data_IF_492619443435
#
_entry.id   IF_492619443435
#
_cell.length_a   1.000
_cell.length_b   1.000
_cell.length_c   1.000
_cell.angle_alpha   90.00
_cell.angle_beta   90.00
_cell.angle_gamma   90.00
#
_symmetry.space_group_name_H-M   'P 1'
#
loop_
_entity.id
_entity.type
_entity.pdbx_description
1 polymer ?
#
# COMPACT_ATOMS: atom_id res chain seq x y z
N UNK A 1 55.51 51.81 -30.94
CA UNK A 1 55.83 49.79 -30.78
C UNK A 1 55.72 49.56 -29.14
N UNK A 2 55.19 50.07 -28.37
CA UNK A 2 55.10 49.78 -27.13
C UNK A 2 53.40 49.69 -26.83
N UNK A 3 52.99 50.17 -27.25
CA UNK A 3 51.42 50.18 -26.74
C UNK A 3 51.19 49.18 -27.46
N UNK A 4 51.34 48.78 -28.53
CA UNK A 4 50.39 47.19 -29.42
C UNK A 4 51.04 45.77 -28.21
N UNK A 5 52.15 46.07 -28.00
CA UNK A 5 52.71 44.94 -27.12
C UNK A 5 51.93 44.44 -25.67
N UNK A 6 51.29 45.79 -25.09
CA UNK A 6 50.77 45.48 -23.86
C UNK A 6 48.88 45.18 -23.80
N UNK A 7 48.66 45.44 -25.17
CA UNK A 7 46.98 44.93 -25.41
C UNK A 7 47.18 43.17 -25.79
N UNK A 8 48.34 43.15 -26.15
CA UNK A 8 48.22 41.29 -26.33
C UNK A 8 48.50 40.54 -25.35
N UNK A 9 49.25 41.20 -24.38
CA UNK A 9 49.32 40.41 -22.98
C UNK A 9 48.52 40.22 -21.85
N UNK A 10 47.83 41.42 -21.88
CA UNK A 10 46.18 41.43 -20.95
C UNK A 10 45.30 40.76 -21.81
N UNK A 11 45.21 40.19 -23.07
CA UNK A 11 44.25 39.36 -23.59
C UNK A 11 44.40 37.90 -22.97
N UNK A 12 45.44 37.54 -22.86
CA UNK A 12 45.69 35.92 -22.75
C UNK A 12 45.86 35.40 -21.11
N UNK A 13 45.64 36.41 -20.33
CA UNK A 13 45.60 35.97 -18.89
C UNK A 13 43.96 35.96 -18.15
N UNK A 14 42.81 35.86 -19.15
CA UNK A 14 41.59 36.17 -18.67
C UNK A 14 40.79 34.91 -18.95
N UNK A 15 41.39 33.71 -19.18
CA UNK A 15 40.51 32.71 -19.37
C UNK A 15 41.20 31.11 -18.43
N UNK A 16 41.69 31.37 -17.59
CA UNK A 16 41.30 30.09 -16.19
C UNK A 16 40.65 30.60 -14.98
N UNK A 17 39.35 30.53 -15.64
CA UNK A 17 38.60 30.63 -14.36
C UNK A 17 38.26 29.11 -14.01
N UNK A 18 38.44 28.39 -12.97
CA UNK A 18 38.23 27.17 -12.69
C UNK A 18 37.38 26.86 -12.68
N UNK A 19 36.39 26.30 -13.47
CA UNK A 19 34.42 25.89 -12.96
C UNK A 19 34.96 24.99 -12.30
N UNK A 20 35.21 25.56 -11.04
CA UNK A 20 34.86 24.90 -9.43
C UNK A 20 33.10 24.02 -10.12
N UNK A 21 32.97 23.35 -10.64
CA UNK A 21 31.06 22.64 -10.48
C UNK A 21 31.59 22.56 -8.76
N UNK A 22 30.88 23.14 -7.88
CA UNK A 22 30.26 23.06 -6.86
C UNK A 22 29.47 21.75 -6.99
N UNK A 23 30.44 20.60 -6.88
CA UNK A 23 29.30 19.13 -6.77
C UNK A 23 28.73 19.86 -5.56
N UNK A 24 27.27 20.19 -5.97
CA UNK A 24 25.90 20.21 -4.82
C UNK A 24 26.02 18.89 -3.89
N UNK A 25 26.52 18.84 -3.11
CA UNK A 25 26.90 17.56 -2.31
C UNK A 25 25.37 17.70 -2.08
N UNK A 26 24.57 16.13 -2.46
CA UNK A 26 23.10 16.17 -1.90
C UNK A 26 23.29 16.03 -0.53
N UNK A 27 21.27 16.49 -0.40
CA UNK A 27 20.99 16.55 1.14
C UNK A 27 21.95 14.93 1.97
N UNK A 28 22.65 15.74 3.20
CA UNK A 28 22.74 14.94 4.43
C UNK A 28 21.98 13.88 4.96
N UNK A 29 21.48 12.36 4.53
CA UNK A 29 20.71 11.54 5.02
C UNK A 29 21.10 10.96 6.40
N UNK A 30 19.42 10.48 7.11
CA UNK A 30 19.57 9.66 8.14
C UNK A 30 19.42 8.21 7.93
N UNK A 31 20.40 7.28 7.62
CA UNK A 31 20.40 6.03 7.51
C UNK A 31 19.27 5.01 8.39
N UNK A 32 19.09 5.61 9.42
CA UNK A 32 17.66 4.63 10.54
C UNK A 32 16.53 5.08 9.93
N UNK A 33 16.14 6.52 9.48
CA UNK A 33 15.18 6.97 8.39
C UNK A 33 15.16 6.06 7.00
N UNK A 34 16.82 6.08 6.11
CA UNK A 34 16.64 5.21 5.36
C UNK A 34 16.18 4.23 5.12
N UNK A 35 16.54 3.16 6.45
CA UNK A 35 15.88 1.99 6.15
C UNK A 35 14.63 1.95 6.60
N UNK A 36 14.20 2.58 7.54
CA UNK A 36 12.60 2.89 7.36
C UNK A 36 12.01 2.98 6.23
N UNK A 37 12.09 3.86 5.56
CA UNK A 37 11.67 4.62 4.54
C UNK A 37 11.82 3.06 3.18
N UNK A 38 12.94 2.78 3.33
CA UNK A 38 13.64 1.29 2.39
C UNK A 38 12.12 0.36 2.61
N UNK A 39 11.86 -0.17 3.80
CA UNK A 39 10.79 -0.86 4.29
C UNK A 39 9.44 -0.90 3.96
N UNK A 40 9.18 0.19 4.11
CA UNK A 40 8.09 1.33 3.28
C UNK A 40 7.51 1.44 2.38
N UNK A 41 8.70 1.66 1.85
CA UNK A 41 8.08 1.70 -0.14
C UNK A 41 8.35 0.63 -0.73
N UNK A 42 8.56 -0.84 0.06
CA UNK A 42 8.72 -1.91 -0.58
C UNK A 42 9.90 -1.76 -1.64
N UNK A 43 10.88 -1.06 -1.25
CA UNK A 43 12.22 -1.43 -2.26
C UNK A 43 12.67 -2.87 -2.18
N UNK A 44 12.91 -3.02 -1.20
CA UNK A 44 13.30 -4.61 -0.73
C UNK A 44 13.09 -5.48 -1.09
N UNK A 45 11.72 -5.33 -1.87
CA UNK A 45 11.01 -6.52 -2.60
C UNK A 45 11.66 -7.10 -4.18
N UNK A 46 12.51 -5.44 -4.28
CA UNK A 46 13.11 -6.04 -6.00
C UNK A 46 14.52 -6.25 -5.48
N UNK A 47 15.21 -5.44 -4.40
CA UNK A 47 16.36 -5.30 -4.16
C UNK A 47 17.20 -5.90 -2.77
N UNK A 48 16.25 -6.67 -2.38
CA UNK A 48 16.74 -7.39 -1.23
C UNK A 48 16.66 -6.46 -0.03
N UNK A 49 16.67 -7.34 1.16
CA UNK A 49 16.37 -6.69 2.95
C UNK A 49 17.08 -5.40 2.95
N UNK A 50 18.38 -5.90 2.47
CA UNK A 50 19.35 -5.15 2.93
C UNK A 50 20.31 -4.60 1.84
N UNK A 51 19.75 -3.94 0.76
CA UNK A 51 19.77 -3.93 -0.88
C UNK A 51 21.28 -4.79 -1.20
N UNK A 52 21.42 -6.42 -1.18
CA UNK A 52 21.39 -7.25 -1.78
C UNK A 52 21.05 -6.98 -2.79
N UNK A 53 20.24 -6.96 -3.57
CA UNK A 53 19.36 -6.72 -5.08
C UNK A 53 18.66 -8.39 -5.27
N UNK A 54 18.52 -8.72 -6.27
CA UNK A 54 17.89 -9.98 -6.23
C UNK A 54 16.93 -9.73 -7.91
N UNK A 55 15.82 -9.60 -7.67
CA UNK A 55 14.90 -8.93 -8.97
C UNK A 55 15.54 -7.40 -9.67
N UNK A 56 16.04 -6.67 -9.05
CA UNK A 56 16.66 -5.37 -8.92
C UNK A 56 18.27 -5.63 -8.58
N UNK A 57 18.40 -4.80 -9.61
CA UNK A 57 20.08 -4.96 -9.11
C UNK A 57 20.78 -4.44 -7.55
N UNK A 58 21.67 -5.39 -6.74
CA UNK A 58 22.13 -4.87 -5.86
C UNK A 58 22.52 -3.43 -5.42
N UNK A 59 22.29 -2.81 -4.08
CA UNK A 59 22.41 -1.19 -4.05
C UNK A 59 23.16 -1.15 -2.97
N UNK A 60 23.82 -1.87 -1.73
CA UNK A 60 24.62 -2.31 -0.97
C UNK A 60 25.63 -1.88 -1.20
N UNK A 61 26.69 -0.81 -0.53
CA UNK A 61 27.38 -0.38 -0.43
C UNK A 61 27.70 0.30 -1.85
N UNK A 62 27.22 0.58 -2.72
CA UNK A 62 27.44 1.22 -4.19
C UNK A 62 27.60 2.66 -3.94
N UNK A 63 28.93 2.97 -4.22
CA UNK A 63 28.80 4.55 -4.61
C UNK A 63 28.03 5.22 -5.34
N UNK A 64 26.81 5.29 -5.84
CA UNK A 64 26.34 6.30 -6.43
C UNK A 64 25.90 7.48 -5.96
N UNK A 65 26.34 8.39 -6.75
CA UNK A 65 26.15 10.01 -5.99
C UNK A 65 24.64 10.24 -5.61
N UNK A 66 24.27 11.25 -4.69
CA UNK A 66 22.76 11.29 -4.61
C UNK A 66 21.93 11.82 -6.21
N UNK A 67 22.48 12.59 -7.08
CA UNK A 67 21.80 12.71 -8.29
C UNK A 67 21.92 11.44 -9.21
N UNK A 68 22.68 10.53 -9.28
CA UNK A 68 22.59 9.60 -9.86
C UNK A 68 21.51 8.41 -9.24
N UNK A 69 21.65 8.25 -8.01
CA UNK A 69 20.48 7.26 -7.12
C UNK A 69 19.04 8.21 -7.45
N UNK A 70 18.72 9.34 -7.36
CA UNK A 70 17.57 10.00 -7.47
C UNK A 70 17.19 9.80 -9.25
N UNK A 71 17.77 10.20 -10.09
CA UNK A 71 17.40 9.81 -11.30
C UNK A 71 17.17 8.08 -11.87
N UNK A 72 17.95 6.99 -10.94
CA UNK A 72 17.12 6.02 -10.94
C UNK A 72 16.04 5.62 -10.57
N UNK A 73 15.52 6.83 -9.43
CA UNK A 73 14.19 6.23 -8.97
C UNK A 73 13.25 6.68 -9.89
N UNK A 74 13.58 8.31 -10.30
CA UNK A 74 12.80 8.50 -11.29
C UNK A 74 12.44 8.79 -12.55
N UNK A 75 13.83 8.04 -13.48
CA UNK A 75 13.78 7.62 -14.82
C UNK A 75 14.59 6.31 -14.75
N UNK A 76 13.96 5.44 -14.09
CA UNK A 76 14.82 3.96 -13.91
C UNK A 76 14.70 3.32 -15.23
N UNK A 77 16.00 2.42 -15.50
CA UNK A 77 16.27 1.07 -16.53
C UNK A 77 15.85 -0.22 -15.69
N UNK A 78 15.16 -0.37 -17.18
CA UNK A 78 14.47 -1.90 -17.23
C UNK A 78 13.23 -2.04 -16.88
N UNK A 79 12.77 -2.50 -15.78
CA UNK A 79 11.11 -2.59 -15.84
C UNK A 79 10.83 -2.22 -13.62
N UNK A 80 11.95 -1.56 -13.43
CA UNK A 80 11.59 -0.91 -12.22
C UNK A 80 10.55 0.21 -12.36
N UNK A 81 9.36 0.61 -11.77
CA UNK A 81 8.46 1.56 -12.01
C UNK A 81 9.68 3.10 -11.37
N UNK A 82 8.79 4.11 -12.17
CA UNK A 82 9.23 5.36 -11.94
C UNK A 82 8.83 5.82 -10.46
N UNK A 83 9.40 6.49 -9.75
CA UNK A 83 8.65 7.18 -8.13
C UNK A 83 8.40 8.52 -8.67
N UNK A 84 7.45 9.24 -7.77
CA UNK A 84 7.48 10.52 -7.82
C UNK A 84 7.97 11.26 -6.41
N UNK A 85 7.97 12.36 -7.11
CA UNK A 85 8.56 13.50 -5.40
C UNK A 85 7.85 13.20 -4.43
N UNK A 86 6.49 12.99 -4.89
CA UNK A 86 5.07 12.78 -3.49
C UNK A 86 5.52 11.65 -3.41
N UNK A 87 6.01 10.83 -3.98
CA UNK A 87 6.19 9.16 -3.15
C UNK A 87 7.25 8.92 -2.76
N UNK A 88 8.47 9.94 -2.83
CA UNK A 88 9.15 9.62 -2.39
C UNK A 88 10.42 10.66 -2.66
N UNK A 89 10.54 11.62 -1.54
CA UNK A 89 10.83 13.33 -2.06
C UNK A 89 12.39 13.08 -1.43
N UNK A 90 13.20 14.23 -2.64
CA UNK A 90 14.41 14.58 -2.03
C UNK A 90 14.89 14.23 -0.86
N UNK A 91 14.72 14.24 0.59
CA UNK A 91 15.09 14.36 1.78
C UNK A 91 14.68 12.88 1.89
N UNK A 92 13.95 12.42 1.50
CA UNK A 92 13.78 10.76 1.87
C UNK A 92 14.87 9.80 1.69
N UNK A 93 15.25 9.98 -0.33
CA UNK A 93 15.86 9.69 -1.04
C UNK A 93 17.31 10.01 -0.81
N UNK A 94 17.65 11.08 -0.08
CA UNK A 94 18.89 10.65 0.53
C UNK A 94 19.06 10.10 1.85
N UNK A 95 17.83 10.09 2.65
CA UNK A 95 18.35 9.32 3.85
C UNK A 95 18.45 7.73 3.46
N UNK A 96 17.48 7.05 2.44
CA UNK A 96 17.84 5.75 2.07
C UNK A 96 19.07 5.54 1.28
N UNK A 97 19.75 6.46 0.44
CA UNK A 97 21.17 6.16 0.12
C UNK A 97 22.30 6.16 1.35
N UNK A 98 21.84 7.43 2.12
CA UNK A 98 22.89 7.44 3.32
C UNK A 98 22.52 5.99 4.36
N UNK A 99 21.79 5.57 4.02
CA UNK A 99 21.18 3.76 4.64
C UNK A 99 22.17 2.89 3.73
N UNK A 100 22.00 2.33 2.74
CA UNK A 100 22.48 1.71 1.17
C UNK A 100 24.03 2.39 1.62
N UNK A 101 24.62 3.38 1.60
CA UNK A 101 26.11 3.48 1.47
C UNK A 101 26.38 2.52 3.07
N UNK A 102 26.11 2.46 4.05
CA UNK A 102 26.66 2.09 5.45
C UNK A 102 26.75 0.29 5.14
N UNK A 103 25.87 -0.29 4.42
CA UNK A 103 25.92 -1.49 3.83
C UNK A 103 27.16 -1.78 3.50
N UNK A 104 27.47 -3.23 3.57
CA UNK A 104 28.77 -4.03 2.53
C UNK A 104 28.37 -4.08 1.24
N UNK A 105 29.34 -4.37 0.78
CA UNK A 105 29.09 -4.62 -0.51
C UNK A 105 28.97 -5.95 -1.24
N UNK A 106 27.67 -6.94 -1.70
CA UNK A 106 27.78 -7.93 -2.10
C UNK A 106 28.06 -8.56 -3.29
N UNK A 107 29.08 -10.16 -3.37
CA UNK A 107 29.58 -10.72 -4.30
C UNK A 107 28.68 -10.63 -5.58
N UNK A 108 27.23 -11.51 -4.95
CA UNK A 108 26.12 -11.78 -5.65
C UNK A 108 25.06 -11.18 -5.42
N UNK A 109 24.08 -10.93 -6.45
CA UNK A 109 22.73 -10.48 -5.98
C UNK A 109 22.19 -11.93 -5.68
N UNK A 110 21.06 -11.25 -4.52
CA UNK A 110 20.12 -12.02 -3.28
C UNK A 110 19.03 -12.80 -4.59
N UNK A 111 18.25 -13.43 -3.86
CA UNK A 111 17.14 -14.35 -4.96
C UNK A 111 16.08 -13.50 -5.16
N UNK A 112 15.20 -13.91 -5.89
CA UNK A 112 13.41 -13.23 -6.34
C UNK A 112 13.08 -13.64 -5.09
N UNK A 113 12.21 -12.63 -4.73
CA UNK A 113 11.10 -13.09 -4.08
C UNK A 113 10.26 -13.45 -4.18
N UNK A 114 9.57 -13.98 -5.82
CA UNK A 114 8.94 -15.00 -6.20
C UNK A 114 10.14 -15.39 -7.38
N UNK A 115 9.96 -16.57 -7.40
CA UNK A 115 11.20 -17.26 -8.66
C UNK A 115 10.27 -17.57 -10.00
N UNK A 116 11.26 -17.76 -10.71
CA UNK A 116 10.57 -18.14 -12.16
C UNK A 116 10.63 -19.37 -12.27
N UNK A 117 9.48 -20.21 -12.14
CA UNK A 117 9.32 -21.75 -12.94
C UNK A 117 9.22 -22.10 -13.92
N UNK A 118 10.15 -22.64 -14.08
CA UNK A 118 9.93 -23.33 -15.62
C UNK A 118 8.76 -23.67 -16.39
N UNK A 119 7.91 -24.49 -15.47
CA UNK A 119 6.51 -24.71 -15.89
C UNK A 119 5.59 -24.09 -15.57
N UNK A 120 6.01 -22.76 -15.26
CA UNK A 120 4.85 -21.61 -15.03
C UNK A 120 4.20 -21.71 -15.94
N UNK A 121 2.92 -20.86 -16.05
CA UNK A 121 1.80 -20.96 -17.06
C UNK A 121 1.94 -19.75 -17.79
N UNK A 122 2.56 -19.34 -19.31
CA UNK A 122 2.61 -17.70 -19.89
C UNK A 122 2.49 -16.63 -19.35
N UNK A 123 1.09 -16.25 -18.78
CA UNK A 123 0.88 -15.43 -18.35
C UNK A 123 1.71 -15.11 -16.77
N UNK A 124 1.63 -15.97 -16.02
CA UNK A 124 2.32 -15.92 -14.92
C UNK A 124 3.84 -15.67 -15.10
N UNK A 125 4.65 -16.14 -16.20
CA UNK A 125 6.04 -15.85 -16.37
C UNK A 125 6.29 -14.43 -16.91
N UNK A 126 4.95 -13.84 -17.65
CA UNK A 126 5.23 -12.67 -18.30
C UNK A 126 5.09 -11.28 -16.65
N UNK A 127 4.14 -12.18 -15.91
CA UNK A 127 3.60 -11.41 -14.54
C UNK A 127 4.94 -11.60 -13.18
N UNK A 128 6.05 -12.45 -13.42
CA UNK A 128 7.11 -12.59 -12.76
C UNK A 128 8.38 -11.74 -13.34
N UNK A 129 8.57 -11.71 -14.84
CA UNK A 129 9.61 -11.53 -15.67
C UNK A 129 9.39 -9.72 -15.61
N UNK A 130 8.58 -9.25 -15.22
CA UNK A 130 8.42 -7.76 -15.65
C UNK A 130 8.01 -7.22 -14.47
N UNK A 131 8.17 -8.04 -12.79
CA UNK A 131 8.03 -7.54 -11.30
C UNK A 131 7.12 -7.61 -11.05
N UNK A 132 5.88 -7.46 -11.54
CA UNK A 132 4.63 -7.22 -10.89
C UNK A 132 4.76 -8.25 -9.68
N UNK A 133 4.61 -9.71 -9.79
CA UNK A 133 4.81 -10.77 -8.55
C UNK A 133 5.95 -10.77 -7.76
N UNK A 134 6.53 -9.68 -7.67
CA UNK A 134 7.71 -9.78 -6.66
C UNK A 134 7.02 -8.46 -5.52
N UNK A 135 5.73 -7.99 -5.49
CA UNK A 135 4.98 -7.56 -4.67
C UNK A 135 3.76 -7.95 -4.63
N UNK A 136 2.62 -8.34 -6.12
CA UNK A 136 1.91 -8.89 -6.02
C UNK A 136 1.35 -10.41 -5.85
N UNK A 137 2.62 -10.75 -6.40
CA UNK A 137 2.59 -12.32 -5.99
C UNK A 137 2.69 -13.33 -7.33
N UNK A 138 2.82 -14.27 -7.61
CA UNK A 138 2.69 -15.01 -8.82
C UNK A 138 0.90 -15.47 -9.52
N UNK A 139 0.33 -15.05 -8.90
CA UNK A 139 -0.88 -15.22 -8.87
C UNK A 139 -1.83 -13.82 -8.58
N UNK A 140 -0.80 -12.42 -8.86
CA UNK A 140 -1.59 -10.86 -8.90
C UNK A 140 -2.74 -10.19 -7.82
N UNK A 141 -2.44 -11.16 -6.71
CA UNK A 141 -3.44 -11.19 -5.28
C UNK A 141 -3.79 -9.91 -5.01
N UNK A 142 -3.26 -8.66 -4.90
CA UNK A 142 -4.24 -7.53 -4.33
C UNK A 142 -4.54 -6.97 -5.59
N UNK A 143 -3.69 -7.37 -6.99
CA UNK A 143 -4.87 -6.20 -7.93
C UNK A 143 -5.90 -6.83 -8.93
N UNK A 144 -6.18 -8.45 -8.36
CA UNK A 144 -7.70 -9.13 -8.40
C UNK A 144 -8.64 -8.89 -7.33
N UNK A 145 -7.85 -8.84 -6.37
CA UNK A 145 -9.23 -8.05 -5.10
C UNK A 145 -9.58 -6.55 -5.63
N UNK A 146 -8.38 -5.69 -6.08
CA UNK A 146 -8.93 -4.34 -6.49
C UNK A 146 -9.56 -4.24 -7.49
N UNK A 147 -9.24 -5.27 -8.62
CA UNK A 147 -10.55 -4.98 -10.01
C UNK A 147 -11.92 -6.23 -9.48
N UNK A 148 -11.51 -6.89 -8.50
CA UNK A 148 -13.50 -7.69 -7.96
C UNK A 148 -13.79 -6.71 -7.67
N UNK A 149 -13.25 -6.05 -6.64
CA UNK A 149 -14.05 -4.59 -6.26
C UNK A 149 -14.43 -3.62 -6.76
N UNK A 150 -14.53 -3.71 -8.32
CA UNK A 150 -15.06 -2.75 -9.26
C UNK A 150 -15.32 -3.20 -10.85
N UNK A 151 -15.57 -4.75 -10.47
CA UNK A 151 -15.61 -5.73 -11.54
C UNK A 151 -16.53 -5.45 -12.80
N UNK A 152 -17.37 -4.71 -12.72
CA UNK A 152 -18.04 -4.02 -13.96
C UNK A 152 -17.43 -3.11 -14.89
N UNK A 153 -16.25 -2.88 -14.38
CA UNK A 153 -15.07 -1.51 -14.94
C UNK A 153 -13.94 -2.31 -14.98
N UNK A 154 -13.99 -3.80 -14.96
CA UNK A 154 -12.21 -3.54 -14.70
C UNK A 154 -11.63 -4.09 -16.31
N UNK A 155 -12.13 -3.22 -17.08
CA UNK A 155 -11.01 -3.36 -18.32
C UNK A 155 -9.61 -3.72 -18.20
N UNK A 156 -9.12 -3.89 -19.55
CA UNK A 156 -8.04 -3.71 -19.68
C UNK A 156 -7.07 -2.12 -19.92
N UNK A 157 -8.22 -1.56 -20.42
CA UNK A 157 -7.83 0.26 -20.25
C UNK A 157 -7.37 0.37 -18.92
N UNK A 158 -8.75 0.26 -17.91
CA UNK A 158 -8.92 0.59 -16.61
C UNK A 158 -7.15 0.05 -15.68
N UNK A 159 -6.88 -1.24 -16.53
CA UNK A 159 -5.82 -2.00 -15.52
C UNK A 159 -4.77 -1.39 -15.90
N UNK A 160 -4.51 -0.89 -17.29
CA UNK A 160 -3.39 -0.02 -18.08
C UNK A 160 -2.89 1.09 -17.08
N UNK A 161 -4.28 1.97 -16.78
CA UNK A 161 -3.99 2.84 -16.48
C UNK A 161 -3.92 2.68 -14.59
N UNK A 162 -4.04 1.84 -14.39
CA UNK A 162 -3.09 1.37 -12.22
C UNK A 162 -1.74 1.14 -12.88
N UNK A 163 -1.82 0.54 -13.70
CA UNK A 163 -0.32 0.54 -14.46
C UNK A 163 0.95 1.44 -14.58
N UNK A 164 0.26 2.34 -15.68
CA UNK A 164 1.31 3.12 -16.19
C UNK A 164 1.21 5.11 -15.67
N UNK A 165 -0.46 5.09 -14.87
CA UNK A 165 -0.54 5.96 -14.23
C UNK A 165 -0.73 5.28 -12.40
N UNK A 166 -0.14 4.71 -12.30
CA UNK A 166 -0.32 4.21 -10.71
C UNK A 166 -0.60 5.42 -9.68
N UNK A 167 0.41 6.70 -8.93
CA UNK A 167 0.34 7.70 -8.60
C UNK A 167 -0.22 8.88 -8.89
N UNK A 168 -1.26 8.47 -10.43
CA UNK A 168 -2.28 9.33 -10.27
C UNK A 168 -3.71 9.16 -9.82
N UNK A 169 -4.20 7.98 -9.80
CA UNK A 169 -5.27 6.95 -9.33
C UNK A 169 -4.88 7.07 -7.32
N UNK A 170 -3.60 6.69 -7.67
CA UNK A 170 -3.21 6.66 -5.91
C UNK A 170 -1.57 7.11 -5.40
N UNK A 171 -1.99 8.65 -5.49
CA UNK A 171 -0.66 9.23 -5.44
C UNK A 171 -0.03 9.11 -4.37
N UNK A 172 -0.18 8.78 -2.83
CA UNK A 172 0.12 8.03 -1.80
C UNK A 172 0.62 6.48 -1.82
N UNK A 173 0.31 5.93 -2.97
CA UNK A 173 0.61 4.41 -3.06
C UNK A 173 2.19 3.77 -3.52
N UNK A 174 2.89 3.15 -2.49
CA UNK A 174 3.75 2.34 -3.15
C UNK A 174 4.39 1.72 -4.21
N UNK A 175 3.65 1.59 -5.26
CA UNK A 175 4.16 1.32 -6.21
C UNK A 175 4.03 2.81 -7.51
N UNK A 176 5.52 2.61 -8.30
CA UNK A 176 5.73 3.45 -9.17
C UNK A 176 4.55 3.46 -10.58
N UNK A 177 4.89 4.15 -11.43
CA UNK A 177 4.59 4.49 -12.17
C UNK A 177 5.10 2.99 -13.81
N UNK A 178 5.30 2.24 -14.22
CA UNK A 178 5.56 1.68 -15.04
C UNK A 178 5.71 2.22 -16.51
N UNK A 179 6.90 2.11 -17.59
CA UNK A 179 6.65 2.47 -19.06
C UNK A 179 5.93 1.75 -19.39
N UNK A 180 5.58 2.63 -20.49
CA UNK A 180 5.17 1.24 -21.75
C UNK A 180 6.17 0.95 -22.81
N UNK A 181 7.41 1.50 -22.77
CA UNK A 181 8.40 0.91 -23.31
C UNK A 181 9.15 -0.26 -22.51
N UNK A 182 9.10 -0.17 -21.28
CA UNK A 182 9.54 -1.19 -20.63
C UNK A 182 8.51 -2.10 -20.64
N UNK A 183 7.02 -2.30 -20.38
CA UNK A 183 6.46 -3.11 -20.29
C UNK A 183 5.34 -2.85 -21.51
N UNK A 184 5.76 -2.96 -22.40
CA UNK A 184 4.52 -2.84 -23.60
C UNK A 184 3.05 -3.39 -23.26
N UNK A 185 2.23 -2.93 -24.18
CA UNK A 185 0.88 -3.65 -23.71
C UNK A 185 0.78 -4.81 -24.20
N UNK A 186 1.03 -5.54 -24.83
CA UNK A 186 0.87 -6.85 -25.65
C UNK A 186 1.48 -7.48 -24.31
N UNK A 187 2.57 -7.23 -23.78
CA UNK A 187 2.52 -7.63 -22.46
C UNK A 187 1.62 -8.01 -21.19
N UNK A 188 0.97 -6.59 -21.07
CA UNK A 188 0.30 -6.06 -20.13
C UNK A 188 -1.04 -7.22 -20.22
N UNK A 189 -1.56 -6.92 -21.67
CA UNK A 189 -3.07 -7.75 -22.23
C UNK A 189 -2.73 -9.20 -21.48
N UNK A 190 -1.49 -9.84 -21.75
CA UNK A 190 -1.47 -11.33 -21.21
C UNK A 190 -1.26 -11.17 -20.01
N UNK A 191 -1.24 -10.59 -19.34
CA UNK A 191 -1.22 -10.58 -18.06
C UNK A 191 -2.72 -10.14 -16.89
N UNK A 192 -3.50 -9.42 -17.91
CA UNK A 192 -4.49 -8.88 -17.59
C UNK A 192 -5.36 -10.23 -18.07
N UNK A 193 -5.54 -11.03 -19.45
CA UNK A 193 -5.73 -12.26 -19.40
C UNK A 193 -5.94 -13.02 -18.36
N UNK A 194 -4.29 -13.57 -18.21
CA UNK A 194 -4.05 -14.32 -16.92
C UNK A 194 -5.04 -13.82 -15.65
N UNK A 195 -4.66 -13.04 -14.71
CA UNK A 195 -5.58 -12.26 -14.17
C UNK A 195 -7.10 -12.30 -13.75
N UNK A 196 -7.97 -12.35 -14.99
CA UNK A 196 -9.04 -12.07 -15.24
C UNK A 196 -9.96 -13.52 -15.88
N UNK A 197 -9.18 -14.04 -16.59
CA UNK A 197 -9.54 -15.35 -17.40
C UNK A 197 -9.71 -16.61 -16.84
N UNK A 198 -7.97 -16.56 -16.64
CA UNK A 198 -7.30 -17.56 -16.14
C UNK A 198 -7.34 -18.15 -14.57
N UNK A 199 -7.20 -16.92 -13.76
CA UNK A 199 -7.44 -17.06 -12.10
C UNK A 199 -8.40 -16.70 -11.64
N UNK A 200 -9.83 -15.92 -12.79
CA UNK A 200 -10.63 -15.19 -12.34
C UNK A 200 -10.43 -13.72 -10.98
N UNK A 201 -11.19 -13.06 -11.13
CA UNK A 201 -11.38 -11.73 -10.35
C UNK A 201 -11.74 -12.22 -8.69
N UNK A 202 -11.36 -11.33 -7.57
CA UNK A 202 -11.59 -11.67 -6.36
C UNK A 202 -12.63 -10.96 -5.60
N UNK A 203 -13.18 -10.87 -4.79
CA UNK A 203 -14.36 -10.31 -4.28
C UNK A 203 -13.16 -9.94 -2.74
N UNK A 204 -13.84 -8.46 -2.66
CA UNK A 204 -12.56 -7.73 -1.43
C UNK A 204 -13.88 -7.81 0.16
N UNK A 205 -13.38 -9.21 0.35
CA UNK A 205 -14.30 -9.52 1.91
C UNK A 205 -12.89 -9.22 2.38
N UNK A 206 -13.14 -8.44 3.65
CA UNK A 206 -12.79 -8.22 5.19
C UNK A 206 -13.38 -9.08 6.54
N UNK A 207 -12.47 -8.98 7.26
CA UNK A 207 -13.09 -9.64 8.43
C UNK A 207 -12.08 -8.93 9.46
N UNK A 208 -12.79 -8.09 10.50
CA UNK A 208 -11.60 -7.45 12.16
C UNK A 208 -12.97 -7.62 13.20
N UNK A 209 -12.49 -7.65 14.10
CA UNK A 209 -12.95 -7.86 15.60
C UNK A 209 -12.58 -6.25 15.78
N UNK A 210 -13.54 -5.63 16.74
CA UNK A 210 -14.09 -4.13 17.68
C UNK A 210 -13.22 -4.72 18.69
N UNK A 211 -12.01 -4.25 18.61
CA UNK A 211 -10.64 -4.21 19.57
C UNK A 211 -11.17 -4.58 20.80
N UNK A 212 -12.10 -4.04 21.59
CA UNK A 212 -12.17 -4.15 23.02
C UNK A 212 -14.16 -5.34 22.90
N UNK A 213 -14.02 -6.01 24.22
CA UNK A 213 -14.63 -7.13 23.96
C UNK A 213 -15.67 -6.20 24.63
N UNK A 214 -17.20 -6.41 24.45
CA UNK A 214 -18.50 -6.19 25.02
C UNK A 214 -18.52 -7.08 26.82
N UNK A 215 -17.93 -6.65 27.76
CA UNK A 215 -18.53 -7.16 28.84
C UNK A 215 -19.46 -7.06 29.57
N UNK A 216 -20.08 -8.69 30.01
CA UNK A 216 -21.48 -8.30 30.85
C UNK A 216 -20.87 -8.77 32.36
N UNK A 217 -19.79 -8.97 33.02
CA UNK A 217 -19.17 -8.92 34.00
C UNK A 217 -18.87 -10.40 34.50
N UNK A 218 -19.83 -11.51 33.70
CA UNK A 218 -19.18 -13.20 34.05
C UNK A 218 -19.23 -13.61 32.56
N UNK A 219 -19.08 -13.24 31.37
CA UNK A 219 -18.72 -13.36 30.03
C UNK A 219 -18.08 -12.54 29.18
N UNK A 220 -17.30 -12.77 28.15
CA UNK A 220 -16.72 -11.88 27.20
C UNK A 220 -17.23 -11.77 26.10
N UNK A 221 -18.30 -11.05 25.69
CA UNK A 221 -18.51 -10.91 23.67
C UNK A 221 -17.85 -9.91 23.18
N UNK A 222 -17.52 -11.06 21.92
CA UNK A 222 -16.56 -10.32 20.70
C UNK A 222 -17.22 -9.96 19.68
N UNK A 223 -17.36 -8.67 19.02
CA UNK A 223 -17.88 -8.41 17.93
C UNK A 223 -17.09 -8.83 16.67
N UNK A 224 -17.21 -9.59 15.83
CA UNK A 224 -16.39 -8.91 14.46
C UNK A 224 -17.85 -8.79 12.89
N UNK A 225 -16.98 -7.91 12.59
CA UNK A 225 -17.75 -7.12 11.58
C UNK A 225 -16.72 -7.85 10.02
N UNK A 226 -17.43 -8.57 9.71
CA UNK A 226 -17.61 -8.80 7.97
C UNK A 226 -18.03 -7.89 6.98
N UNK A 227 -17.59 -7.23 5.96
CA UNK A 227 -17.35 -6.28 5.03
C UNK A 227 -16.96 -6.95 3.81
N UNK A 228 -17.79 -6.47 2.62
CA UNK A 228 -17.21 -6.65 1.34
C UNK A 228 -16.84 -5.26 1.08
N UNK A 229 -15.24 -5.39 0.95
CA UNK A 229 -15.27 -3.40 0.50
C UNK A 229 -15.37 -3.17 -0.91
N UNK A 230 -16.01 -4.20 -1.83
CA UNK A 230 -16.54 -3.77 -3.31
C UNK A 230 -17.39 -3.15 -3.21
N UNK A 231 -17.32 -2.10 -4.38
CA UNK A 231 -18.18 -1.02 -4.74
C UNK A 231 -19.30 -1.46 -5.04
N UNK A 232 -20.35 -1.04 -4.03
CA UNK A 232 -21.79 -1.71 -4.53
C UNK A 232 -22.51 -1.38 -5.99
N UNK A 233 -23.33 -2.08 -6.30
CA UNK A 233 -23.10 -2.56 -7.94
C UNK A 233 -22.27 -2.51 -8.41
N UNK A 234 -21.00 -2.58 -8.01
CA UNK A 234 -19.45 -2.68 -9.17
C UNK A 234 -18.71 -3.95 -9.24
N UNK A 235 -18.76 -4.25 -7.51
CA UNK A 235 -18.06 -5.19 -7.22
C UNK A 235 -18.29 -6.91 -7.07
N UNK A 236 -17.81 -7.49 -6.98
CA UNK A 236 -18.11 -9.03 -6.98
C UNK A 236 -18.49 -9.37 -5.51
N UNK A 237 -19.66 -10.22 -5.68
CA UNK A 237 -20.35 -10.74 -4.36
C UNK A 237 -19.22 -12.18 -4.33
N UNK A 238 -19.37 -12.44 -3.00
CA UNK A 238 -18.68 -13.30 -2.15
C UNK A 238 -20.31 -14.14 -1.73
N UNK A 239 -20.12 -15.71 -2.66
CA UNK A 239 -20.97 -16.57 -2.27
C UNK A 239 -20.59 -17.81 -1.36
N UNK A 240 -21.48 -18.53 -1.05
CA UNK A 240 -21.25 -19.66 0.05
C UNK A 240 -19.99 -19.70 1.08
N UNK A 241 -20.08 -18.27 1.56
CA UNK A 241 -19.23 -18.03 2.21
C UNK A 241 -19.53 -18.56 4.02
N UNK A 242 -17.63 -18.98 3.83
CA UNK A 242 -17.53 -19.34 5.36
C UNK A 242 -16.99 -18.72 6.26
N UNK A 243 -17.34 -18.35 7.59
CA UNK A 243 -16.58 -17.28 8.58
C UNK A 243 -16.08 -18.66 9.55
N UNK A 244 -14.69 -18.82 9.55
CA UNK A 244 -14.03 -19.81 10.73
C UNK A 244 -13.15 -18.86 11.74
N UNK A 245 -13.71 -19.09 13.02
CA UNK A 245 -12.99 -18.16 13.92
C UNK A 245 -12.62 -19.12 15.34
N UNK A 246 -10.86 -19.31 15.43
CA UNK A 246 -10.14 -20.79 15.90
C UNK A 246 -10.34 -20.54 17.52
N UNK A 247 -10.33 -21.47 18.34
CA UNK A 247 -10.42 -21.24 19.58
C UNK A 247 -9.41 -21.91 20.46
N UNK A 248 -9.10 -21.34 20.70
CA UNK A 248 -7.86 -21.48 22.23
C UNK A 248 -8.39 -23.11 22.72
N UNK A 249 -7.39 -23.91 22.78
CA UNK A 249 -7.88 -25.08 24.35
C UNK A 249 -8.50 -24.22 25.09
N UNK A 250 -9.31 -25.02 25.82
CA UNK A 250 -10.42 -24.44 27.10
C UNK A 250 -11.57 -23.67 26.93
N UNK A 251 -11.07 -22.67 25.96
CA UNK A 251 -12.64 -21.59 25.78
C UNK A 251 -13.59 -21.86 25.56
N UNK A 252 -14.66 -21.93 26.24
CA UNK A 252 -15.83 -22.37 25.88
C UNK A 252 -16.31 -21.29 25.70
N UNK A 253 -17.35 -21.51 24.55
CA UNK A 253 -18.51 -21.08 23.87
C UNK A 253 -20.06 -20.73 24.47
N UNK A 254 -20.15 -19.55 25.03
CA UNK A 254 -21.93 -19.49 25.89
C UNK A 254 -22.50 -18.89 24.70
N UNK A 255 -21.91 -18.21 23.92
CA UNK A 255 -23.29 -17.69 22.36
C UNK A 255 -22.78 -16.93 21.61
N UNK A 256 -23.33 -17.31 20.89
CA UNK A 256 -23.34 -16.91 19.17
C UNK A 256 -24.21 -16.10 18.39
N UNK A 257 -24.01 -14.70 17.71
CA UNK A 257 -25.24 -14.45 16.62
C UNK A 257 -24.54 -13.80 15.59
N UNK A 258 -25.56 -13.25 14.70
CA UNK A 258 -25.31 -13.41 12.96
C UNK A 258 -26.03 -14.44 12.51
N UNK A 259 -26.29 -14.32 11.16
CA UNK A 259 -26.82 -15.49 10.63
C UNK A 259 -26.02 -16.65 9.94
N UNK A 260 -26.54 -17.74 9.62
CA UNK A 260 -25.55 -19.09 9.66
C UNK A 260 -24.59 -19.20 10.58
N UNK A 261 -25.14 -19.31 11.93
CA UNK A 261 -24.19 -20.11 12.80
C UNK A 261 -24.05 -21.60 13.04
N UNK A 262 -23.15 -22.14 12.58
CA UNK A 262 -23.29 -23.92 13.02
C UNK A 262 -22.19 -24.51 14.30
N UNK A 263 -22.19 -23.59 15.10
CA UNK A 263 -21.93 -23.68 16.27
C UNK A 263 -20.20 -24.14 16.44
N UNK A 264 -19.46 -24.84 17.52
CA UNK A 264 -18.63 -25.10 17.39
C UNK A 264 -18.16 -26.71 16.51
N UNK A 265 -17.01 -26.72 15.43
CA UNK A 265 -16.86 -27.59 15.58
C UNK A 265 -15.59 -27.95 15.32
N UNK A 266 -14.85 -29.32 15.17
CA UNK A 266 -13.89 -29.81 15.26
C UNK A 266 -12.88 -29.45 13.83
N UNK A 267 -12.06 -29.77 13.63
CA UNK A 267 -10.86 -30.22 12.13
C UNK A 267 -10.67 -31.57 13.02
N UNK A 268 -9.94 -32.36 11.44
CA UNK A 268 -9.33 -33.79 11.62
C UNK A 268 -8.65 -33.51 12.68
N UNK A 269 -7.81 -32.63 12.70
CA UNK A 269 -6.56 -32.53 13.82
C UNK A 269 -7.02 -32.31 15.31
N UNK A 270 -8.63 -32.21 15.67
CA UNK A 270 -8.89 -31.72 17.16
C UNK A 270 -8.73 -30.27 17.23
N UNK A 271 -8.62 -29.19 16.54
CA UNK A 271 -8.72 -28.02 16.82
C UNK A 271 -9.88 -27.81 16.80
N UNK A 272 -10.69 -27.06 17.78
CA UNK A 272 -12.16 -26.41 17.84
C UNK A 272 -12.09 -25.44 17.18
N UNK A 273 -13.05 -25.08 16.29
CA UNK A 273 -13.73 -23.36 15.59
C UNK A 273 -15.30 -22.77 15.91
N UNK A 274 -14.98 -22.10 15.81
CA UNK A 274 -16.76 -21.32 16.19
C UNK A 274 -16.93 -21.31 14.31
N UNK A 275 -17.89 -21.70 13.69
CA UNK A 275 -17.56 -21.33 12.33
C UNK A 275 -19.54 -20.57 12.11
N UNK A 276 -19.71 -20.05 10.84
CA UNK A 276 -20.56 -19.43 10.36
C UNK A 276 -20.61 -20.14 8.60
N UNK A 277 -22.04 -20.32 8.11
CA UNK A 277 -22.05 -20.68 6.77
C UNK A 277 -23.02 -19.62 6.48
N UNK A 278 -23.04 -18.68 5.83
CA UNK A 278 -23.53 -17.20 5.17
C UNK A 278 -23.83 -17.58 3.61
N UNK A 279 -24.88 -17.58 2.80
CA UNK A 279 -25.01 -17.81 1.19
C UNK A 279 -24.33 -16.70 0.53
N UNK A 280 -24.46 -15.03 0.94
CA UNK A 280 -23.66 -14.76 0.51
C UNK A 280 -23.20 -13.51 0.81
N UNK A 281 -22.35 -12.56 0.49
CA UNK A 281 -21.58 -11.14 0.71
C UNK A 281 -21.38 -10.38 -0.39
N UNK A 282 -22.40 -9.87 -0.80
CA UNK A 282 -22.68 -8.43 -1.63
C UNK A 282 -21.86 -7.38 -1.60
N UNK A 283 -21.27 -6.92 -2.68
CA UNK A 283 -20.17 -6.10 -2.43
C UNK A 283 -21.05 -4.56 -1.83
N UNK A 284 -20.25 -3.98 -1.18
CA UNK A 284 -20.99 -3.24 -0.06
C UNK A 284 -21.87 -3.85 0.87
N UNK A 285 -21.57 -4.64 1.16
CA UNK A 285 -22.15 -5.48 2.49
C UNK A 285 -21.27 -5.38 3.49
N UNK A 286 -21.95 -5.31 4.53
CA UNK A 286 -21.79 -5.08 5.95
C UNK A 286 -22.60 -5.79 6.87
N UNK A 287 -22.00 -7.13 7.51
CA UNK A 287 -22.37 -7.73 8.77
C UNK A 287 -21.77 -8.03 10.05
N UNK A 288 -22.69 -8.16 10.66
CA UNK A 288 -21.74 -8.54 12.06
C UNK A 288 -22.64 -9.71 13.16
N UNK A 289 -21.23 -10.38 13.68
CA UNK A 289 -21.38 -11.53 14.46
C UNK A 289 -20.93 -11.38 15.40
N UNK A 290 -21.33 -12.16 16.66
CA UNK A 290 -20.90 -12.18 17.96
C UNK A 290 -20.62 -13.63 18.30
N UNK A 291 -19.28 -13.46 19.07
CA UNK A 291 -19.05 -14.85 19.84
C UNK A 291 -19.15 -14.79 21.01
N UNK A 292 -19.54 -14.95 22.42
CA UNK A 292 -19.34 -15.13 23.69
C UNK A 292 -18.94 -15.72 24.22
N UNK A 293 -17.55 -15.85 25.09
CA UNK A 293 -16.62 -17.22 25.69
C UNK A 293 -17.65 -17.12 27.02
N UNK A 294 -17.00 -18.05 27.94
CA UNK A 294 -17.40 -18.01 29.25
C UNK A 294 -16.05 -17.46 29.93
N UNK A 295 -16.36 -16.38 30.90
CA UNK A 295 -15.46 -16.13 31.64
C UNK A 295 -14.74 -14.70 31.34
N UNK A 296 -13.52 -14.19 31.73
CA UNK A 296 -12.93 -12.87 31.63
C UNK A 296 -12.01 -12.86 29.87
N UNK A 297 -12.60 -12.47 29.13
CA UNK A 297 -11.59 -13.10 28.11
C UNK A 297 -10.53 -11.87 28.12
N UNK A 298 -9.58 -12.13 27.02
CA UNK A 298 -8.46 -11.12 26.42
C UNK A 298 -8.55 -10.27 25.35
N UNK A 299 -7.66 -10.39 24.63
CA UNK A 299 -7.65 -8.86 23.08
C UNK A 299 -8.02 -9.96 22.40
N UNK A 300 -9.28 -9.45 21.53
CA UNK A 300 -9.60 -10.29 20.09
C UNK A 300 -8.58 -10.70 19.01
N UNK A 301 -6.99 -10.04 18.77
CA UNK A 301 -6.12 -10.43 17.68
C UNK A 301 -5.12 -11.53 18.19
N UNK A 302 -4.99 -11.59 19.41
CA UNK A 302 -4.57 -12.43 20.46
C UNK A 302 -5.21 -14.22 20.27
N UNK A 303 -6.34 -13.69 21.13
CA UNK A 303 -7.28 -15.12 21.16
C UNK A 303 -7.94 -15.64 20.10
N UNK A 304 -8.53 -15.10 18.97
CA UNK A 304 -8.95 -15.59 17.49
C UNK A 304 -7.93 -15.40 16.69
N UNK A 305 -7.00 -15.19 16.31
CA UNK A 305 -5.26 -15.45 15.83
C UNK A 305 -5.90 -16.42 14.62
N UNK A 306 -5.63 -16.30 13.43
CA UNK A 306 -6.05 -17.20 12.78
C UNK A 306 -7.64 -17.37 12.14
N UNK A 307 -8.72 -16.25 12.02
CA UNK A 307 -9.60 -16.05 11.92
C UNK A 307 -9.44 -16.05 10.35
N UNK A 308 -10.65 -16.70 9.32
CA UNK A 308 -10.60 -16.98 8.42
C UNK A 308 -12.47 -16.32 7.64
N UNK A 309 -12.25 -15.83 6.91
CA UNK A 309 -12.78 -15.92 5.84
C UNK A 309 -13.21 -16.38 4.83
N UNK A 310 -13.91 -17.43 4.00
CA UNK A 310 -13.41 -18.38 3.16
C UNK A 310 -14.71 -17.84 2.02
N UNK A 311 -14.85 -18.23 0.75
CA UNK A 311 -15.70 -18.20 0.02
C UNK A 311 -15.77 -19.61 -1.14
N UNK A 312 -16.87 -20.11 -1.83
CA UNK A 312 -16.73 -20.80 -2.81
C UNK A 312 -16.86 -19.98 -4.25
N UNK A 313 -17.44 -18.68 -4.03
CA UNK A 313 -17.97 -17.95 -5.32
C UNK A 313 -17.40 -16.53 -5.09
N UNK A 314 -16.73 -15.95 -6.13
CA UNK A 314 -16.26 -16.71 -7.48
C UNK A 314 -14.78 -17.60 -7.13
N UNK A 315 -14.35 -18.84 -7.80
CA UNK A 315 -13.49 -19.74 -7.62
C UNK A 315 -12.75 -19.22 -8.54
N UNK A 316 -11.41 -19.02 -7.55
CA UNK A 316 -10.20 -19.36 -8.36
C UNK A 316 -10.20 -21.05 -9.05
N UNK A 317 -10.00 -20.53 -10.21
CA UNK A 317 -9.53 -21.79 -10.97
C UNK A 317 -8.91 -22.92 -10.40
N UNK A 318 -9.38 -24.36 -10.28
CA UNK A 318 -8.60 -25.33 -9.99
C UNK A 318 -7.58 -25.64 -10.97
N UNK A 319 -5.76 -25.79 -10.17
CA UNK A 319 -5.25 -26.73 -10.75
C UNK A 319 -4.02 -26.02 -11.28
N UNK A 320 -3.27 -24.74 -11.02
CA UNK A 320 -2.33 -24.03 -10.48
C UNK A 320 -1.48 -24.90 -9.70
N UNK A 321 -0.42 -25.48 -10.34
CA UNK A 321 0.43 -26.19 -9.41
C UNK A 321 0.50 -25.68 -8.24
N UNK A 322 -0.32 -26.17 -6.77
CA UNK A 322 0.12 -25.67 -5.77
C UNK A 322 -0.55 -24.28 -4.96
N UNK A 323 -1.19 -24.59 -4.80
CA UNK A 323 -1.98 -23.76 -3.60
C UNK A 323 -1.18 -23.89 -2.83
N UNK A 324 -0.73 -25.29 -2.16
CA UNK A 324 0.01 -25.97 -1.55
C UNK A 324 1.37 -25.20 -0.90
N UNK A 325 2.14 -24.66 -2.38
CA UNK A 325 2.94 -23.38 -2.47
C UNK A 325 2.78 -22.30 -2.73
N UNK A 326 1.30 -21.97 -2.93
CA UNK A 326 0.79 -20.49 -2.36
C UNK A 326 0.76 -20.27 -1.03
N UNK A 327 1.90 -20.46 -0.63
CA UNK A 327 1.56 -19.92 1.54
C UNK A 327 0.79 -18.63 1.06
N UNK A 328 -0.09 -18.27 1.49
CA UNK A 328 -0.97 -17.24 1.93
C UNK A 328 0.29 -16.67 2.87
N UNK A 329 1.36 -16.33 2.50
CA UNK A 329 2.75 -16.17 3.77
C UNK A 329 1.81 -15.94 5.40
N UNK A 330 1.73 -16.98 6.11
CA UNK A 330 1.57 -16.32 7.94
C UNK A 330 2.52 -15.47 8.03
N UNK A 331 3.74 -15.53 7.81
CA UNK A 331 4.67 -14.52 8.16
C UNK A 331 5.93 -14.43 6.76
N UNK A 332 5.95 -13.18 6.10
CA UNK A 332 6.70 -12.72 5.53
C UNK A 332 7.53 -12.41 6.80
N UNK A 333 9.02 -12.57 6.51
CA UNK A 333 10.02 -12.63 7.60
C UNK A 333 9.88 -11.01 8.43
N UNK A 334 10.70 -11.35 9.68
CA UNK A 334 10.69 -10.32 10.33
C UNK A 334 10.55 -8.61 9.71
N UNK A 335 9.75 -7.88 10.02
CA UNK A 335 9.70 -7.06 9.13
C UNK A 335 9.07 -6.52 7.78
N UNK A 336 8.70 -7.91 7.22
CA UNK A 336 7.71 -8.42 5.85
C UNK A 336 5.98 -8.41 6.37
N UNK A 337 5.68 -7.40 6.19
CA UNK A 337 3.54 -7.68 6.10
C UNK A 337 3.52 -8.36 4.66
N UNK A 338 2.21 -9.13 4.74
CA UNK A 338 1.47 -10.01 4.07
C UNK A 338 0.78 -8.98 3.70
N UNK A 339 0.76 -8.76 2.62
CA UNK A 339 -0.63 -7.68 2.24
C UNK A 339 -1.99 -7.93 2.95
N UNK A 340 -2.23 -9.59 3.37
CA UNK A 340 -3.71 -9.47 3.75
C UNK A 340 -3.69 -9.22 5.37
N UNK A 341 -1.72 -9.07 6.05
CA UNK A 341 -1.71 -8.50 7.34
C UNK A 341 -2.32 -6.81 7.40
N UNK A 342 -1.31 -6.42 5.87
CA UNK A 342 -1.44 -4.81 6.04
C UNK A 342 -2.73 -4.09 5.59
N UNK A 343 -3.57 -5.26 5.33
CA UNK A 343 -4.86 -4.59 5.10
C UNK A 343 -5.77 -4.91 6.02
N UNK A 344 -5.44 -5.50 7.05
CA UNK A 344 -6.22 -5.78 8.38
C UNK A 344 -5.81 -4.95 9.48
N UNK A 345 -4.43 -4.88 9.28
CA UNK A 345 -3.67 -3.74 10.00
C UNK A 345 -3.93 -2.25 9.86
N UNK A 346 -4.60 -2.21 8.53
CA UNK A 346 -4.78 -0.73 8.25
C UNK A 346 -6.16 -0.30 9.11
N UNK A 347 -6.38 0.49 10.02
CA UNK A 347 -7.38 0.90 11.01
C UNK A 347 -8.27 1.17 10.21
N UNK A 348 -9.80 0.46 10.35
CA UNK A 348 -10.37 0.88 9.64
C UNK A 348 -11.62 1.99 10.89
N UNK A 349 -11.02 3.27 10.10
CA UNK A 349 -11.77 4.55 11.09
C UNK A 349 -13.06 4.20 10.98
N UNK A 350 -14.32 4.46 12.02
CA UNK A 350 -15.75 4.36 11.96
C UNK A 350 -16.32 5.20 11.16
N UNK A 351 -15.90 5.95 9.84
CA UNK A 351 -16.79 6.56 8.89
C UNK A 351 -16.03 5.76 7.58
N UNK A 352 -15.31 4.47 7.69
CA UNK A 352 -15.70 4.35 6.01
C UNK A 352 -14.52 4.68 5.34
N UNK A 353 -13.19 5.33 5.40
CA UNK A 353 -12.05 5.54 4.64
C UNK A 353 -11.36 4.63 4.91
N UNK A 354 -10.52 4.55 3.51
CA UNK A 354 -9.54 3.85 3.08
C UNK A 354 -8.42 4.68 4.07
N UNK A 355 -6.93 3.89 5.03
CA UNK A 355 -6.40 4.78 5.46
C UNK A 355 -5.14 4.26 4.83
N UNK A 356 -5.05 4.73 3.07
CA UNK A 356 -4.33 4.92 2.02
C UNK A 356 -4.24 6.14 1.37
N UNK A 357 -3.85 7.09 2.10
CA UNK A 357 -3.77 8.27 1.98
C UNK A 357 -4.82 9.19 1.39
N UNK A 358 -4.79 10.86 1.18
CA UNK A 358 -6.80 10.94 1.36
C UNK A 358 -6.93 10.85 -0.26
N UNK A 359 -8.06 10.94 -0.08
CA UNK A 359 -9.28 10.23 -1.44
C UNK A 359 -9.11 11.39 -2.38
N UNK A 360 -9.14 10.23 -3.50
CA UNK A 360 -8.77 11.07 -4.88
C UNK A 360 -9.61 12.12 -5.02
N UNK A 361 -9.57 13.38 -6.03
CA UNK A 361 -10.81 14.42 -6.24
C UNK A 361 -11.42 13.71 -7.19
N UNK A 362 -12.91 14.24 -7.40
CA UNK A 362 -13.34 13.52 -8.01
C UNK A 362 -14.76 12.03 -7.24
N UNK A 363 -14.59 11.51 -6.06
CA UNK A 363 -15.42 10.48 -5.86
C UNK A 363 -15.68 11.23 -4.23
N UNK A 364 -17.16 12.15 -4.44
CA UNK A 364 -17.97 12.28 -3.30
C UNK A 364 -18.43 11.02 -2.60
N UNK A 365 -18.10 10.88 -1.16
CA UNK A 365 -18.62 10.38 0.22
C UNK A 365 -20.03 11.02 0.40
N UNK A 366 -21.28 10.90 0.24
CA UNK A 366 -22.22 11.55 1.03
C UNK A 366 -21.93 10.91 2.64
N UNK A 367 -22.23 12.13 3.08
CA UNK A 367 -22.45 12.37 4.94
C UNK A 367 -21.11 12.78 5.31
N UNK A 368 -21.01 13.95 5.54
CA UNK A 368 -20.43 14.69 6.57
C UNK A 368 -21.68 14.62 7.90
N UNK A 369 -22.04 13.75 8.39
CA UNK A 369 -23.17 14.18 9.57
C UNK A 369 -22.56 14.63 10.89
N UNK A 370 -21.65 15.78 10.80
CA UNK A 370 -21.48 17.07 12.09
C UNK A 370 -21.00 18.19 11.31
N UNK A 371 -21.59 18.86 10.23
CA UNK A 371 -21.57 20.17 10.14
C UNK A 371 -22.51 20.54 9.09
N UNK A 372 -23.77 21.49 9.07
CA UNK A 372 -23.98 22.28 7.88
C UNK A 372 -22.65 23.01 7.07
N UNK A 373 -23.16 23.23 5.64
CA UNK A 373 -22.86 23.31 4.22
C UNK A 373 -23.25 22.73 3.34
N UNK A 374 -23.67 23.86 2.22
CA UNK A 374 -24.41 23.10 1.10
C UNK A 374 -23.26 22.47 -0.25
N UNK A 375 -23.87 21.53 -1.12
CA UNK A 375 -23.85 21.76 -2.34
C UNK A 375 -22.70 21.38 -3.11
N UNK A 376 -22.74 20.41 -4.10
CA UNK A 376 -21.67 20.81 -5.29
C UNK A 376 -22.60 21.57 -6.47
N UNK A 377 -21.73 22.23 -6.62
CA UNK A 377 -22.22 22.94 -8.23
C UNK A 377 -20.75 23.55 -9.03
N UNK A 378 -21.05 22.93 -10.17
CA UNK A 378 -19.87 23.09 -11.17
C UNK A 378 -20.11 24.53 -11.70
N UNK A 379 -19.39 25.63 -11.47
CA UNK A 379 -19.22 26.85 -11.81
C UNK A 379 -18.24 27.53 -12.20
N UNK A 380 -17.88 27.70 -13.57
CA UNK A 380 -16.80 28.37 -14.15
C UNK A 380 -17.35 29.98 -13.87
N UNK A 381 -16.39 30.52 -13.44
CA UNK A 381 -15.61 31.66 -13.87
C UNK A 381 -14.79 32.84 -12.76
N UNK A 382 -13.70 32.95 -12.95
CA UNK A 382 -12.58 33.52 -12.20
C UNK A 382 -13.38 35.12 -12.03
N UNK A 383 -13.20 35.80 -11.34
CA UNK A 383 -12.55 37.05 -10.94
C UNK A 383 -11.76 37.19 -9.40
N UNK A 384 -10.73 38.09 -10.72
CA UNK A 384 -9.68 39.00 -9.53
C UNK A 384 -10.32 39.62 -8.04
N UNK A 385 -9.46 39.93 -6.86
CA UNK A 385 -8.87 40.87 -6.47
C UNK A 385 -10.12 41.36 -5.06
N UNK A 386 -9.43 41.50 -3.52
CA UNK A 386 -10.01 42.09 -2.46
C UNK A 386 -9.18 41.77 -1.06
N UNK A 387 -8.53 43.22 -0.71
CA UNK A 387 -7.86 43.03 0.38
C UNK A 387 -8.71 42.61 1.85
N UNK A 388 -8.39 41.63 2.85
CA UNK A 388 -8.87 42.56 4.03
C UNK A 388 -8.09 43.01 5.16
N UNK A 389 -8.77 44.39 5.39
CA UNK A 389 -8.25 44.73 7.48
C UNK A 389 -8.56 44.53 8.07
N UNK A 390 -8.01 44.61 9.40
CA UNK A 390 -8.45 44.24 10.61
C UNK A 390 -9.29 45.55 10.89
N UNK A 391 -10.00 44.92 11.98
CA UNK A 391 -10.17 45.44 13.18
C UNK A 391 -11.07 44.14 13.97
N UNK A 392 -11.22 44.69 15.44
CA UNK A 392 -11.14 45.43 16.39
C UNK A 392 -11.76 44.95 17.50
N UNK A 393 -11.37 44.93 18.87
CA UNK A 393 -11.75 44.47 20.17
C UNK A 393 -11.17 44.57 21.53
N UNK A 394 -11.51 45.35 21.97
CA UNK A 394 -10.30 46.33 23.06
C UNK A 394 -10.39 45.59 24.16
N UNK A 395 -9.03 45.92 25.08
CA UNK A 395 -8.56 46.00 26.64
C UNK A 395 -9.39 47.45 27.01
N UNK A 396 -9.67 47.16 28.76
CA UNK A 396 -9.41 48.41 29.59
C UNK A 396 -8.04 48.15 30.42
N UNK A 397 -7.82 49.87 30.25
CA UNK A 397 -6.97 50.32 31.59
C UNK A 397 -5.46 50.23 31.52
N UNK A 398 -4.48 51.38 32.21
CA UNK A 398 -3.74 51.37 33.15
C UNK A 398 -2.98 52.75 32.50
N UNK A 399 -3.13 54.09 33.24
CA UNK A 399 -2.51 54.99 33.37
C UNK A 399 -0.81 55.02 33.63
N UNK A 400 -0.03 56.21 32.71
CA UNK A 400 1.14 55.94 32.83
C UNK A 400 1.80 57.15 33.78
N UNK A 401 3.05 57.23 34.56
CA UNK A 401 3.98 58.59 33.47
C UNK A 401 5.06 58.38 33.41
N UNK A 402 5.77 59.43 32.56
CA UNK A 402 7.08 60.29 32.39
C UNK A 402 8.04 59.37 31.84
N UNK A 403 8.19 60.15 30.62
CA UNK A 403 9.49 60.80 30.33
C UNK A 403 10.95 59.87 30.55
N UNK A 404 12.12 60.11 30.18
CA UNK A 404 13.16 60.35 29.69
C UNK A 404 14.16 60.72 28.12
N UNK A 405 14.54 62.15 27.95
CA UNK A 405 15.58 62.38 26.62
C UNK A 405 15.19 61.46 25.50
#
# INVERSE_FOLDING_TARGET
>A
MIIEKIMKTVLMALFIVPVVQAQVAGPVGNAVAGKQAWDARRCQNCHGEHGEGGFGPDLAGRQLTFAQFKHAVRTPWGVMPSFSEEQASDPVLADVRAWLLSLPTVAEPGKWEVPLKADAPHGQKLLISVGCAQCHHAELRNPRYSLGGVAKIATFDYFAKMVYDHNTIWRGGTMGNFSRDRVPESVLQEIFRYATQDLGLLPTVVAAFVPEPMADGANSTYKLIVKNRGLKNMGLTAEDVTITIPLVPGTAVVGATGAGYQGVQNDPQGKSAAVWKVPSVAAGDLQTYTLTIAGKGGKADQLFKGTTVGWARPQMRPGISSMAGFIIDPILGPGRTSSIRAYLDREISADNDWVGGPTPPGVCSAANARREMAGCEVSAETPTGGRFSREGGALPGSSGPAAVR
#
